data_IF_015219434531
#
_entry.id   IF_015219434531
#
_cell.length_a   1.000
_cell.length_b   1.000
_cell.length_c   1.000
_cell.angle_alpha   90.00
_cell.angle_beta   90.00
_cell.angle_gamma   90.00
#
_symmetry.space_group_name_H-M   'P 1'
#
loop_
_entity.id
_entity.type
_entity.pdbx_description
1 polymer ?
#
# COMPACT_ATOMS: atom_id res chain seq x y z
N UNK A 1 42.71 -36.13 4.81
CA UNK A 1 40.80 -35.42 3.88
C UNK A 1 41.45 -34.32 3.49
N UNK A 2 41.02 -34.20 1.91
CA UNK A 2 41.78 -33.75 0.98
C UNK A 2 41.16 -31.64 1.74
N UNK A 3 41.91 -30.86 1.59
CA UNK A 3 41.92 -29.24 1.91
C UNK A 3 40.35 -29.05 1.19
N UNK A 4 40.16 -29.45 -0.25
CA UNK A 4 38.99 -29.34 -1.09
C UNK A 4 37.34 -29.84 0.31
N UNK A 5 37.64 -30.82 0.32
CA UNK A 5 36.66 -31.58 1.38
C UNK A 5 36.09 -31.15 2.68
N UNK A 6 37.43 -30.82 3.79
CA UNK A 6 37.43 -29.95 4.67
C UNK A 6 36.48 -28.58 4.74
N UNK A 7 37.07 -28.24 3.42
CA UNK A 7 36.67 -26.53 3.23
C UNK A 7 35.14 -26.53 2.64
N UNK A 8 34.78 -27.51 1.77
CA UNK A 8 32.96 -27.42 1.21
C UNK A 8 32.47 -28.19 2.70
N UNK A 9 32.96 -29.12 3.61
CA UNK A 9 31.94 -29.09 4.58
C UNK A 9 32.23 -28.63 5.52
N UNK A 10 32.56 -27.47 5.79
CA UNK A 10 32.58 -25.87 6.88
C UNK A 10 31.62 -25.71 6.17
N UNK A 11 31.94 -24.73 5.16
CA UNK A 11 30.72 -23.80 3.94
C UNK A 11 29.17 -24.36 4.00
N UNK A 12 29.30 -26.12 4.10
CA UNK A 12 27.64 -26.68 4.03
C UNK A 12 27.73 -26.05 5.68
N UNK A 13 28.13 -26.24 6.26
CA UNK A 13 27.69 -26.44 8.26
C UNK A 13 27.11 -25.00 8.28
N UNK A 14 28.32 -23.93 7.83
CA UNK A 14 28.05 -22.24 7.89
C UNK A 14 26.41 -22.19 7.24
N UNK A 15 26.57 -22.71 6.05
CA UNK A 15 25.12 -22.35 5.16
C UNK A 15 23.79 -22.76 6.24
N UNK A 16 24.02 -24.15 6.41
CA UNK A 16 22.96 -24.87 7.01
C UNK A 16 22.16 -24.24 8.19
N UNK A 17 23.65 -23.67 9.30
CA UNK A 17 23.01 -22.89 10.06
C UNK A 17 22.88 -21.89 10.56
N UNK A 18 23.53 -20.72 9.32
CA UNK A 18 22.61 -19.82 8.69
C UNK A 18 21.07 -19.83 8.44
N UNK A 19 21.21 -20.90 7.89
CA UNK A 19 19.27 -21.10 6.97
C UNK A 19 18.42 -21.53 8.17
N UNK A 20 19.08 -22.49 9.29
CA UNK A 20 17.80 -22.68 10.31
C UNK A 20 17.99 -21.28 11.26
N UNK A 21 18.95 -20.24 11.82
CA UNK A 21 18.75 -19.19 12.25
C UNK A 21 17.79 -18.25 11.41
N UNK A 22 17.83 -17.90 10.18
CA UNK A 22 17.18 -17.05 9.74
C UNK A 22 15.44 -17.62 9.32
N UNK A 23 15.23 -19.07 9.63
CA UNK A 23 13.70 -19.79 9.72
C UNK A 23 13.17 -19.51 10.90
N UNK A 24 13.71 -19.90 12.35
CA UNK A 24 13.92 -19.60 13.93
C UNK A 24 13.32 -18.25 13.61
N UNK A 25 14.37 -17.10 13.28
CA UNK A 25 13.89 -15.64 13.34
C UNK A 25 12.34 -15.43 12.39
N UNK A 26 12.31 -16.05 11.31
CA UNK A 26 11.05 -15.73 10.47
C UNK A 26 10.05 -15.96 11.15
N UNK A 27 9.83 -17.43 12.23
CA UNK A 27 8.74 -18.26 12.84
C UNK A 27 7.96 -17.34 13.75
N UNK A 28 9.41 -16.72 14.52
CA UNK A 28 9.44 -16.12 16.21
C UNK A 28 8.49 -14.20 15.38
N UNK A 29 8.75 -13.73 14.25
CA UNK A 29 8.76 -12.51 13.59
C UNK A 29 7.40 -12.57 12.57
N UNK A 30 7.29 -13.60 12.04
CA UNK A 30 5.50 -13.45 11.06
C UNK A 30 4.52 -13.30 11.56
N UNK A 31 4.27 -13.68 13.27
CA UNK A 31 3.07 -13.36 13.73
C UNK A 31 3.25 -11.58 14.12
N UNK A 32 4.00 -11.18 15.03
CA UNK A 32 3.84 -9.88 15.50
C UNK A 32 3.90 -8.67 14.01
N UNK A 33 4.43 -8.89 13.24
CA UNK A 33 4.39 -8.70 11.92
C UNK A 33 2.93 -8.76 11.03
N UNK A 34 2.16 -9.95 11.29
CA UNK A 34 1.14 -9.64 10.78
C UNK A 34 -0.23 -8.94 11.89
N UNK A 35 0.17 -8.96 13.40
CA UNK A 35 -0.97 -8.32 13.52
C UNK A 35 -0.53 -6.82 13.83
N UNK A 36 0.81 -6.16 13.53
CA UNK A 36 0.97 -4.62 13.29
C UNK A 36 0.45 -4.18 11.56
N UNK A 37 0.09 -5.40 10.54
CA UNK A 37 -0.26 -5.08 9.65
C UNK A 37 -1.99 -5.14 9.67
N UNK A 38 -2.61 -5.69 10.34
CA UNK A 38 -3.65 -5.71 10.70
C UNK A 38 -4.52 -5.01 11.53
N UNK A 39 -3.28 -4.14 12.39
CA UNK A 39 -3.30 -2.91 13.11
C UNK A 39 -3.98 -2.16 12.38
N UNK A 40 -2.55 -1.64 11.51
CA UNK A 40 -2.22 -0.79 10.17
C UNK A 40 -3.28 -0.57 9.49
N UNK A 41 -3.88 -1.75 8.67
CA UNK A 41 -5.13 -1.59 7.96
C UNK A 41 -6.80 -0.94 8.84
N UNK A 42 -7.10 -1.51 10.17
CA UNK A 42 -7.70 -0.89 10.42
C UNK A 42 -7.72 0.74 11.14
N UNK A 43 -6.35 1.25 11.60
CA UNK A 43 -6.52 2.16 11.45
C UNK A 43 -6.42 3.25 10.04
N UNK A 44 -6.16 2.42 9.30
CA UNK A 44 -6.63 3.45 7.78
C UNK A 44 -7.64 3.55 7.44
N UNK A 45 -8.66 2.89 7.68
CA UNK A 45 -9.96 2.11 7.58
C UNK A 45 -10.78 3.32 8.40
N UNK A 46 -10.10 3.52 9.35
CA UNK A 46 -11.12 4.64 10.33
C UNK A 46 -10.52 5.80 9.86
N UNK A 47 -8.89 6.11 9.75
CA UNK A 47 -8.60 7.60 8.83
C UNK A 47 -9.33 7.68 7.69
N UNK A 48 -9.66 6.83 6.68
CA UNK A 48 -10.63 7.36 5.85
C UNK A 48 -11.80 7.27 5.85
N UNK A 49 -12.98 6.66 7.29
CA UNK A 49 -13.85 7.08 7.15
C UNK A 49 -14.14 7.00 8.91
N UNK A 50 -14.04 8.29 9.63
CA UNK A 50 -13.61 7.89 10.77
C UNK A 50 -15.00 8.02 11.62
N UNK A 51 -15.72 8.12 10.85
CA UNK A 51 -17.24 8.33 11.45
C UNK A 51 -17.86 6.68 11.93
N UNK A 52 -17.53 5.72 11.03
CA UNK A 52 -17.42 4.29 10.74
C UNK A 52 -17.12 3.44 11.87
N UNK A 53 -17.75 2.73 12.73
CA UNK A 53 -17.13 1.97 13.65
C UNK A 53 -16.08 0.79 12.76
N UNK A 54 -15.54 -0.01 13.92
CA UNK A 54 -14.10 -0.64 13.09
C UNK A 54 -14.95 -2.26 12.44
N UNK A 55 -16.25 -2.48 13.64
CA UNK A 55 -17.06 -3.70 13.24
C UNK A 55 -17.69 -3.55 12.12
N UNK A 56 -17.93 -2.24 11.51
CA UNK A 56 -19.15 -2.24 10.46
C UNK A 56 -18.21 -2.61 9.05
N UNK A 57 -17.08 -2.10 9.20
CA UNK A 57 -16.53 -2.60 7.89
C UNK A 57 -16.03 -4.24 8.07
N UNK A 58 -16.86 -4.65 6.32
CA UNK A 58 -16.83 -6.12 6.14
C UNK A 58 -15.94 -6.17 4.75
N UNK A 59 -14.72 -6.99 4.52
CA UNK A 59 -14.00 -7.23 3.39
C UNK A 59 -15.00 -8.06 2.18
N UNK A 60 -15.24 -7.48 1.60
CA UNK A 60 -15.67 -8.17 -0.05
C UNK A 60 -14.81 -8.77 -0.61
N UNK A 61 -15.63 -9.87 -1.33
CA UNK A 61 -14.47 -10.98 -1.94
C UNK A 61 -14.51 -10.35 -3.45
N UNK A 62 -13.73 -10.26 -3.58
CA UNK A 62 -12.63 -9.54 -4.83
C UNK A 62 -12.46 -10.61 -5.74
N UNK A 63 -13.19 -10.21 -7.16
CA UNK A 63 -13.20 -10.54 -8.61
C UNK A 63 -11.81 -9.99 -8.78
N UNK A 64 -10.40 -10.67 -8.62
CA UNK A 64 -8.97 -10.61 -8.92
C UNK A 64 -9.12 -10.55 -10.91
N UNK A 65 -10.11 -11.27 -11.07
CA UNK A 65 -9.74 -11.23 -12.83
C UNK A 65 -10.21 -9.55 -13.29
N UNK A 66 -11.50 -9.46 -12.82
CA UNK A 66 -12.28 -8.11 -13.20
C UNK A 66 -11.63 -7.30 -12.78
N UNK A 67 -10.78 -6.81 -11.30
CA UNK A 67 -9.78 -6.41 -11.04
C UNK A 67 -8.56 -5.79 -11.89
N UNK A 68 -7.86 -7.00 -11.97
CA UNK A 68 -6.49 -6.69 -12.59
C UNK A 68 -7.32 -6.50 -14.10
N UNK A 69 -8.03 -6.54 -14.61
CA UNK A 69 -8.77 -6.29 -16.25
C UNK A 69 -8.94 -4.82 -16.09
N UNK A 70 -9.21 -4.07 -15.10
CA UNK A 70 -9.89 -3.13 -14.58
C UNK A 70 -8.52 -1.75 -14.50
N UNK A 71 -7.69 -2.33 -13.75
CA UNK A 71 -6.35 -2.11 -13.30
C UNK A 71 -5.50 -1.33 -14.96
N UNK A 72 -5.48 -2.62 -15.58
CA UNK A 72 -5.19 -2.26 -16.68
C UNK A 72 -5.38 -1.69 -18.09
N UNK A 73 -6.54 -1.84 -17.95
CA UNK A 73 -7.05 -1.09 -18.91
C UNK A 73 -6.90 0.55 -18.79
N UNK A 74 -7.47 0.78 -17.51
CA UNK A 74 -6.68 2.22 -17.20
C UNK A 74 -5.10 2.32 -17.20
N UNK A 75 -3.98 1.63 -17.62
CA UNK A 75 -3.11 1.62 -18.17
C UNK A 75 -1.71 1.55 -16.90
N UNK A 76 -2.09 1.16 -15.09
CA UNK A 76 -1.19 1.68 -14.59
C UNK A 76 -1.21 0.19 -13.83
N UNK A 77 0.10 0.06 -13.36
CA UNK A 77 1.15 -0.66 -12.84
C UNK A 77 0.42 -1.13 -11.13
N UNK A 78 -0.58 -1.41 -10.89
CA UNK A 78 -1.59 -1.22 -9.71
C UNK A 78 -1.85 -3.02 -9.34
N UNK A 79 -2.56 -2.87 -8.27
CA UNK A 79 -3.13 -4.42 -8.15
C UNK A 79 -4.24 -3.83 -7.00
N UNK A 80 -5.19 -4.17 -6.93
CA UNK A 80 -6.35 -4.28 -5.93
C UNK A 80 -6.50 -5.17 -4.67
N UNK A 81 -5.63 -4.79 -3.80
CA UNK A 81 -5.32 -6.10 -2.64
C UNK A 81 -6.77 -6.04 -2.14
N UNK A 82 -7.75 -5.14 -1.50
CA UNK A 82 -8.33 -5.36 -0.85
C UNK A 82 -9.64 -4.51 -1.16
N UNK A 83 -11.04 -5.22 -1.06
CA UNK A 83 -12.15 -3.92 -0.88
C UNK A 83 -13.05 -4.22 0.17
N UNK A 84 -13.44 -3.12 1.21
CA UNK A 84 -14.33 -3.39 2.02
C UNK A 84 -15.65 -3.02 1.88
N UNK A 85 -17.07 -3.01 2.65
CA UNK A 85 -18.07 -2.02 2.64
C UNK A 85 -17.79 -0.94 4.05
N UNK A 86 -17.74 -0.23 4.37
CA UNK A 86 -17.81 0.78 5.46
C UNK A 86 -18.91 1.27 5.62
N UNK A 87 -20.14 0.00 5.89
CA UNK A 87 -21.29 -0.08 6.54
C UNK A 87 -21.66 0.62 5.20
N UNK A 88 -23.07 1.48 5.28
CA UNK A 88 -23.73 2.31 4.62
C UNK A 88 -23.05 3.80 4.32
N UNK A 89 -22.15 4.03 4.44
CA UNK A 89 -21.24 5.33 4.19
C UNK A 89 -20.47 5.17 2.58
N UNK A 90 -20.04 4.22 2.57
CA UNK A 90 -19.52 3.43 0.88
C UNK A 90 -18.55 2.34 1.18
N UNK A 91 -17.24 2.41 0.34
CA UNK A 91 -16.41 1.57 0.06
C UNK A 91 -14.82 2.20 0.19
N UNK A 92 -14.05 1.01 0.99
CA UNK A 92 -12.51 1.42 1.15
C UNK A 92 -11.47 0.31 0.27
N UNK A 93 -11.33 0.95 -0.32
CA UNK A 93 -9.98 0.63 -1.41
C UNK A 93 -9.21 0.48 -1.09
N UNK A 94 -8.19 -0.40 -1.03
CA UNK A 94 -6.34 -0.99 -0.46
C UNK A 94 -5.97 -1.36 -1.62
N UNK A 95 -5.01 -0.50 -2.32
CA UNK A 95 -4.75 -0.57 -3.47
C UNK A 95 -2.72 -0.99 -3.41
N UNK A 96 -1.76 -1.60 -4.14
CA UNK A 96 -0.47 -1.31 -4.04
C UNK A 96 0.31 -1.05 -5.84
N UNK A 97 0.31 0.05 -5.56
CA UNK A 97 1.26 0.76 -6.84
C UNK A 97 2.81 0.14 -6.60
N UNK A 98 3.31 -0.02 -8.06
CA UNK A 98 4.23 -1.18 -8.39
C UNK A 98 5.34 -0.05 -8.88
N UNK A 99 4.73 0.94 -9.49
CA UNK A 99 5.78 1.95 -10.14
C UNK A 99 6.38 2.83 -9.23
N UNK A 100 6.31 2.65 -7.95
CA UNK A 100 7.21 3.43 -6.80
C UNK A 100 9.02 3.31 -6.87
N UNK A 101 9.60 4.67 -7.05
CA UNK A 101 10.63 5.17 -6.92
C UNK A 101 11.70 3.82 -6.10
N UNK A 102 11.32 4.15 -5.03
CA UNK A 102 11.84 3.52 -4.00
C UNK A 102 11.22 2.47 -3.47
N UNK A 103 9.81 1.48 -4.39
CA UNK A 103 9.77 0.20 -3.70
C UNK A 103 7.83 0.73 -4.21
N UNK A 104 7.22 -0.25 -3.65
CA UNK A 104 5.95 -0.41 -3.54
C UNK A 104 5.25 0.66 -2.91
N UNK A 105 4.14 1.42 -3.49
CA UNK A 105 3.29 2.21 -2.37
C UNK A 105 2.25 1.28 -2.41
N UNK A 106 1.79 1.44 -1.33
CA UNK A 106 0.32 1.30 -0.33
C UNK A 106 -0.36 1.96 -0.22
N UNK A 107 -1.76 2.15 -0.63
CA UNK A 107 -2.74 3.09 -0.23
C UNK A 107 -3.46 2.76 -0.13
N UNK A 108 -5.09 3.18 0.83
CA UNK A 108 -6.10 3.06 1.16
C UNK A 108 -6.95 4.49 0.96
N UNK A 109 -7.81 4.25 0.25
CA UNK A 109 -8.76 5.04 -0.23
C UNK A 109 -10.03 5.12 0.66
N UNK A 110 -10.82 5.52 0.82
CA UNK A 110 -12.16 5.89 1.30
C UNK A 110 -13.30 6.43 0.12
N UNK A 111 -14.25 5.44 -0.24
CA UNK A 111 -14.92 5.97 -1.04
C UNK A 111 -16.10 6.22 -1.21
N UNK A 112 -17.05 7.11 -0.72
CA UNK A 112 -19.05 7.21 -0.46
C UNK A 112 -19.69 6.75 -1.68
N UNK A 113 -20.94 6.28 -1.46
CA UNK A 113 -21.48 5.98 -2.58
C UNK A 113 -21.61 6.66 -3.65
N UNK A 114 -21.43 7.71 -3.95
CA UNK A 114 -21.44 8.94 -4.71
C UNK A 114 -20.73 9.28 -5.41
N UNK A 115 -19.35 8.35 -5.38
CA UNK A 115 -18.40 8.23 -5.96
C UNK A 115 -16.92 9.47 -5.41
N UNK A 116 -17.26 10.14 -4.14
CA UNK A 116 -16.64 11.35 -3.86
C UNK A 116 -15.85 10.40 -2.64
N UNK A 117 -14.06 10.85 -2.89
CA UNK A 117 -13.21 10.49 -2.18
C UNK A 117 -13.52 11.14 -0.55
N UNK A 118 -13.48 9.71 0.63
CA UNK A 118 -13.45 10.76 2.01
C UNK A 118 -12.69 10.96 2.39
N UNK A 119 -11.57 9.94 2.28
CA UNK A 119 -10.08 10.09 2.71
C UNK A 119 -9.27 9.22 2.01
N UNK A 120 -7.96 9.48 1.95
CA UNK A 120 -6.42 8.41 1.36
C UNK A 120 -5.65 8.62 2.81
N UNK A 121 -5.17 7.14 3.15
CA UNK A 121 -4.12 6.94 3.71
C UNK A 121 -3.29 5.79 2.97
N UNK A 122 -1.75 6.62 3.43
CA UNK A 122 -0.61 5.71 3.12
C UNK A 122 -0.59 4.52 3.88
N UNK A 123 -0.31 3.28 3.65
CA UNK A 123 -0.23 2.10 4.71
C UNK A 123 1.43 2.10 4.61
N UNK A 124 1.70 1.88 3.20
CA UNK A 124 3.16 1.26 3.15
C UNK A 124 3.51 2.59 2.06
N UNK A 125 5.09 2.93 2.36
CA UNK A 125 5.91 3.66 1.47
C UNK A 125 7.14 3.74 1.65
N UNK A 126 8.04 3.11 0.64
CA UNK A 126 9.50 3.27 0.67
C UNK A 126 9.88 4.39 -0.13
N UNK A 127 9.51 5.24 -0.15
CA UNK A 127 10.04 6.44 -0.97
C UNK A 127 11.50 7.34 -0.02
N UNK A 128 12.05 8.16 -1.12
CA UNK A 128 13.35 8.99 -0.35
C UNK A 128 12.94 10.23 0.50
N UNK A 129 13.19 10.05 1.47
CA UNK A 129 13.10 10.99 2.24
C UNK A 129 13.13 12.52 2.24
N UNK A 130 11.87 13.49 2.50
CA UNK A 130 12.16 14.77 2.53
C UNK A 130 11.43 14.74 0.67
N UNK A 131 11.72 14.28 -0.13
CA UNK A 131 10.59 14.05 -1.80
C UNK A 131 9.38 13.07 -1.56
N UNK A 132 9.81 11.85 -2.34
CA UNK A 132 8.23 11.03 -1.94
C UNK A 132 7.53 11.12 -0.80
N UNK A 133 8.20 10.90 -0.01
CA UNK A 133 8.05 10.47 1.87
C UNK A 133 7.21 11.98 2.02
N UNK A 134 6.79 12.49 1.38
CA UNK A 134 6.04 14.00 1.48
C UNK A 134 4.40 13.42 1.32
N UNK A 135 4.36 12.80 0.12
CA UNK A 135 3.01 11.67 0.44
C UNK A 135 2.36 11.53 1.54
N UNK A 136 3.17 11.27 2.54
CA UNK A 136 2.67 10.79 4.25
C UNK A 136 1.89 12.05 4.68
N UNK A 137 2.37 13.11 4.55
CA UNK A 137 2.00 14.87 5.01
C UNK A 137 0.72 14.68 5.03
N UNK A 138 -0.46 15.37 5.84
CA UNK A 138 -1.95 15.33 5.47
C UNK A 138 -2.06 16.63 4.46
N UNK A 139 -1.08 17.78 3.97
CA UNK A 139 -1.03 18.78 3.49
C UNK A 139 -0.62 17.86 2.05
N UNK A 140 -0.40 16.95 1.93
CA UNK A 140 -0.49 16.37 0.05
C UNK A 140 -1.96 15.71 0.16
N UNK A 141 -2.15 14.25 1.36
CA UNK A 141 -3.72 13.70 0.90
C UNK A 141 -4.86 13.76 0.96
N UNK A 142 -4.72 15.27 1.95
CA UNK A 142 -5.69 15.76 2.05
C UNK A 142 -6.95 16.47 0.55
N UNK A 143 -5.53 16.78 0.14
CA UNK A 143 -5.74 17.75 -1.51
C UNK A 143 -6.96 17.11 -1.86
N UNK A 144 -7.07 15.20 -2.00
CA UNK A 144 -7.95 14.27 -2.58
C UNK A 144 -9.27 14.45 -1.82
N UNK A 145 -9.35 14.58 -0.41
CA UNK A 145 -10.67 15.01 0.46
C UNK A 145 -11.53 15.25 -0.59
N UNK A 146 -13.24 15.40 -0.40
CA UNK A 146 -14.34 15.78 -1.08
C UNK A 146 -14.07 15.98 -2.54
N UNK A 147 -13.48 15.63 -3.43
CA UNK A 147 -13.20 15.41 -4.41
C UNK A 147 -13.86 14.06 -5.40
N UNK A 148 -14.42 14.35 -5.90
CA UNK A 148 -15.29 13.43 -7.39
C UNK A 148 -14.74 13.76 -8.70
N UNK A 149 -13.72 13.12 -9.05
CA UNK A 149 -13.36 13.14 -10.52
C UNK A 149 -12.97 11.39 -11.27
N UNK A 150 -13.40 11.58 -12.36
CA UNK A 150 -12.95 10.42 -13.39
C UNK A 150 -11.15 10.13 -13.34
N UNK A 151 -10.76 10.93 -13.00
CA UNK A 151 -9.22 10.77 -13.23
C UNK A 151 -8.25 11.89 -12.67
N UNK A 152 -7.87 11.49 -11.29
CA UNK A 152 -6.05 12.41 -11.30
C UNK A 152 -5.05 12.52 -12.31
N UNK A 153 -4.65 13.86 -12.59
CA UNK A 153 -3.61 13.81 -13.39
C UNK A 153 -2.56 15.26 -12.51
N UNK A 154 -1.23 14.52 -12.65
CA UNK A 154 -0.17 15.27 -12.24
C UNK A 154 -0.05 16.23 -13.34
N UNK A 155 -0.38 17.39 -12.88
CA UNK A 155 0.55 18.46 -14.09
C UNK A 155 2.00 18.46 -13.73
N UNK A 156 2.92 18.18 -14.52
CA UNK A 156 4.74 18.70 -14.15
C UNK A 156 4.66 20.07 -14.45
N UNK A 157 4.80 21.28 -14.00
CA UNK A 157 5.18 22.23 -14.20
C UNK A 157 6.90 22.38 -14.59
N UNK A 158 6.93 22.82 -15.44
CA UNK A 158 8.04 23.08 -16.48
C UNK A 158 9.02 24.16 -15.75
N UNK A 159 8.44 25.04 -14.42
CA UNK A 159 9.44 25.93 -13.83
C UNK A 159 9.69 25.38 -12.72
N UNK A 160 11.24 25.22 -12.82
CA UNK A 160 12.18 24.94 -11.24
C UNK A 160 11.61 24.83 -10.09
N UNK A 161 10.21 24.69 -9.75
CA UNK A 161 9.94 24.53 -8.61
C UNK A 161 8.76 22.85 -8.45
N UNK A 162 9.71 22.33 -7.84
CA UNK A 162 8.63 20.90 -7.70
C UNK A 162 6.99 20.51 -7.14
N UNK A 163 6.26 21.81 -7.30
CA UNK A 163 4.87 21.37 -6.78
C UNK A 163 4.52 20.49 -7.50
N UNK A 164 3.66 19.47 -7.06
CA UNK A 164 3.20 18.58 -8.37
C UNK A 164 1.32 19.33 -7.58
N UNK A 165 1.17 20.15 -8.61
CA UNK A 165 -0.53 20.56 -8.35
C UNK A 165 -1.03 19.17 -9.46
N UNK A 166 -2.44 18.81 -8.59
CA UNK A 166 -3.58 18.11 -9.24
C UNK A 166 -4.42 19.07 -9.37
N UNK A 167 -4.85 18.99 -10.55
CA UNK A 167 -5.66 19.13 -11.25
C UNK A 167 -7.27 17.85 -11.18
N UNK A 168 -8.14 18.23 -10.76
CA UNK A 168 -8.94 17.04 -11.16
C UNK A 168 -10.01 17.70 -12.40
N UNK A 169 -10.08 17.22 -13.19
CA UNK A 169 -10.50 17.38 -14.33
C UNK A 169 -11.96 16.88 -14.63
N UNK A 170 -13.10 17.61 -14.56
CA UNK A 170 -14.36 17.00 -14.22
C UNK A 170 -15.09 16.79 -15.76
#
# INVERSE_FOLDING_TARGET
>A
MNKIVKNTLILTLITVIAGVLLGAVYEVTKTPIAQSQETAKKEAWQAVFSDVKLDDFKAEDVDQKAADKAVKDMGVNATIDEVCTAGDAGYVITTTDKDGFGGNIQITVGIKKDGTINGVSILSISETAGLGMKATEPSFYNQYVNKQADKFVVSKDRSEEHTSELQSQR
#
